data_IF_142216978078
#
_entry.id   IF_142216978078
#
_cell.length_a   1.000
_cell.length_b   1.000
_cell.length_c   1.000
_cell.angle_alpha   90.00
_cell.angle_beta   90.00
_cell.angle_gamma   90.00
#
_symmetry.space_group_name_H-M   'P 1'
#
loop_
_entity.id
_entity.type
_entity.pdbx_description
1 polymer ?
#
# COMPACT_ATOMS: atom_id res chain seq x y z
N UNK A 1 -7.56 -4.93 0.29
CA UNK A 1 -6.16 -4.42 0.73
C UNK A 1 -6.76 -3.32 1.47
N UNK A 2 -7.87 -2.17 1.70
CA UNK A 2 -7.90 -1.49 2.91
C UNK A 2 -8.57 -2.13 3.76
N UNK A 3 -8.88 -3.18 4.02
CA UNK A 3 -8.86 -3.85 5.56
C UNK A 3 -7.72 -4.01 5.99
N UNK A 4 -6.09 -4.23 5.14
CA UNK A 4 -5.22 -4.40 6.16
C UNK A 4 -4.50 -2.73 5.64
N UNK A 5 -4.83 -2.14 5.08
CA UNK A 5 -4.52 -0.51 5.50
C UNK A 5 -4.53 0.23 6.87
N UNK A 6 -3.29 0.72 7.67
CA UNK A 6 -3.18 0.75 8.63
C UNK A 6 -3.24 -0.01 9.83
N UNK A 7 -3.97 -1.39 9.91
CA UNK A 7 -4.10 -2.20 11.35
C UNK A 7 -2.89 -2.91 11.48
N UNK A 8 -1.55 -2.89 10.53
CA UNK A 8 -0.41 -3.28 10.68
C UNK A 8 -0.31 -4.89 10.70
N UNK A 9 -0.23 -6.09 10.94
CA UNK A 9 -0.57 -7.38 10.21
C UNK A 9 -1.89 -7.80 11.08
N UNK A 10 -2.46 -8.67 10.20
CA UNK A 10 -3.86 -9.26 10.48
C UNK A 10 -3.66 -10.64 9.90
N UNK A 11 -4.59 -11.83 10.75
CA UNK A 11 -4.94 -12.88 10.21
C UNK A 11 -5.49 -13.00 9.35
N UNK A 12 -6.09 -13.96 8.61
CA UNK A 12 -6.98 -14.86 7.34
C UNK A 12 -8.86 -14.33 8.26
N UNK A 13 -8.53 -15.01 9.49
CA UNK A 13 -9.52 -15.00 10.24
C UNK A 13 -10.46 -13.56 10.39
N UNK A 14 -8.95 -12.60 10.94
CA UNK A 14 -9.82 -11.57 11.17
C UNK A 14 -10.25 -10.30 9.56
N UNK A 15 -9.56 -10.53 8.74
CA UNK A 15 -9.58 -10.30 7.59
C UNK A 15 -11.41 -10.63 6.71
N UNK A 16 -11.48 -12.18 7.20
CA UNK A 16 -12.83 -12.76 6.97
C UNK A 16 -13.72 -12.18 7.59
N UNK A 17 -13.53 -11.90 8.65
CA UNK A 17 -14.72 -11.30 9.94
C UNK A 17 -14.75 -10.19 9.25
N UNK A 18 -13.81 -9.01 8.71
CA UNK A 18 -13.75 -7.81 8.67
C UNK A 18 -15.02 -7.42 7.55
N UNK A 19 -14.61 -8.25 6.07
CA UNK A 19 -15.18 -8.59 4.89
C UNK A 19 -16.38 -9.25 4.79
N UNK A 20 -16.79 -9.98 5.45
CA UNK A 20 -17.74 -10.80 5.82
C UNK A 20 -17.85 -11.83 4.85
N UNK A 21 -16.75 -12.56 5.24
CA UNK A 21 -16.70 -13.55 4.01
C UNK A 21 -16.52 -14.67 4.76
N UNK A 22 -16.14 -16.05 3.77
CA UNK A 22 -15.66 -17.28 4.49
C UNK A 22 -14.19 -16.91 4.48
N UNK A 23 -13.70 -17.66 5.53
CA UNK A 23 -11.98 -17.93 5.78
C UNK A 23 -11.10 -18.26 4.75
N UNK A 24 -11.77 -19.66 4.31
CA UNK A 24 -10.73 -19.85 3.03
C UNK A 24 -11.13 -19.17 1.69
N UNK A 25 -11.65 -18.33 1.43
CA UNK A 25 -12.31 -17.33 0.48
C UNK A 25 -11.07 -16.38 0.76
N UNK A 26 -10.83 -15.81 1.85
CA UNK A 26 -10.12 -15.07 2.30
C UNK A 26 -8.59 -15.59 2.49
N UNK A 27 -8.50 -17.03 2.43
CA UNK A 27 -6.78 -17.56 2.87
C UNK A 27 -6.65 -17.59 1.38
N UNK A 28 -7.31 -18.01 0.47
CA UNK A 28 -7.45 -18.05 -1.33
C UNK A 28 -6.76 -16.73 -1.72
N UNK A 29 -7.69 -15.47 -1.21
CA UNK A 29 -7.13 -13.93 -2.08
C UNK A 29 -6.23 -13.19 -1.38
N UNK A 30 -5.60 -14.07 -0.01
CA UNK A 30 -4.51 -13.44 0.28
C UNK A 30 -2.87 -14.09 -0.12
N UNK A 31 -3.36 -15.49 -0.17
CA UNK A 31 -2.35 -16.32 -0.71
C UNK A 31 -2.23 -15.84 -2.25
N UNK A 32 -3.18 -15.28 -3.27
CA UNK A 32 -2.81 -14.96 -4.67
C UNK A 32 -2.37 -12.99 -4.80
N UNK A 33 -2.86 -12.18 -3.40
CA UNK A 33 -2.20 -10.90 -3.71
C UNK A 33 -0.91 -11.38 -2.96
N UNK A 34 -0.01 -12.02 -2.11
CA UNK A 34 1.14 -12.20 -1.65
C UNK A 34 2.09 -12.94 -2.57
N UNK A 35 1.46 -14.10 -3.45
CA UNK A 35 2.18 -14.50 -4.71
C UNK A 35 2.32 -12.96 -5.48
N UNK A 36 1.23 -11.80 -5.72
CA UNK A 36 1.64 -10.92 -6.39
C UNK A 36 2.79 -9.40 -6.07
N UNK A 37 3.04 -9.81 -4.70
CA UNK A 37 4.13 -9.51 -3.88
C UNK A 37 3.46 -8.01 -3.37
N UNK A 38 2.25 -8.07 -3.15
CA UNK A 38 1.56 -7.25 -2.33
C UNK A 38 1.32 -6.75 -1.43
N UNK A 39 1.46 -8.28 -0.63
CA UNK A 39 1.78 -8.86 1.02
C UNK A 39 3.33 -8.84 1.32
N UNK A 40 3.10 -8.85 2.77
CA UNK A 40 4.49 -9.75 3.31
C UNK A 40 3.39 -10.52 4.28
N UNK A 41 4.04 -11.86 4.26
CA UNK A 41 3.79 -12.63 4.94
C UNK A 41 4.40 -12.98 6.25
N UNK A 42 3.85 -13.43 7.29
CA UNK A 42 4.89 -14.12 8.24
C UNK A 42 4.17 -15.17 9.39
N UNK A 43 5.14 -15.98 9.77
CA UNK A 43 4.56 -16.83 11.18
C UNK A 43 4.46 -15.49 12.29
N UNK A 44 4.10 -15.36 13.32
CA UNK A 44 3.86 -14.78 14.51
C UNK A 44 4.75 -15.58 15.14
N UNK A 45 5.55 -15.09 16.01
CA UNK A 45 6.64 -15.83 16.64
C UNK A 45 6.15 -16.11 18.06
N UNK A 46 6.08 -17.60 18.55
CA UNK A 46 5.96 -18.17 19.27
C UNK A 46 4.46 -19.09 19.11
N UNK A 47 3.83 -18.62 17.88
CA UNK A 47 2.79 -19.27 17.74
C UNK A 47 2.72 -19.95 16.41
N UNK A 48 1.63 -20.65 16.00
CA UNK A 48 1.52 -21.16 14.37
C UNK A 48 0.62 -20.68 13.47
N UNK A 49 0.46 -19.22 13.71
CA UNK A 49 -0.73 -18.21 13.33
C UNK A 49 0.05 -17.56 12.26
N UNK A 50 -0.54 -17.73 11.25
CA UNK A 50 -0.13 -16.95 9.68
C UNK A 50 -0.82 -15.46 9.88
N UNK A 51 0.14 -14.45 9.65
CA UNK A 51 -0.34 -13.18 9.65
C UNK A 51 0.46 -12.21 8.17
N UNK A 52 -0.88 -11.31 7.80
CA UNK A 52 -0.13 -10.65 6.43
C UNK A 52 -0.29 -9.44 6.74
N UNK A 53 0.52 -8.24 5.72
CA UNK A 53 0.54 -7.19 5.99
C UNK A 53 0.62 -6.37 4.82
N UNK A 54 -0.15 -5.47 4.45
CA UNK A 54 -0.14 -4.75 2.85
C UNK A 54 1.76 -4.00 3.13
N UNK A 55 2.03 -4.92 1.71
CA UNK A 55 3.61 -4.16 1.86
C UNK A 55 3.24 -2.33 1.73
N UNK A 56 4.34 -1.64 2.50
CA UNK A 56 4.46 -0.29 2.27
C UNK A 56 5.37 0.49 1.25
N UNK A 57 3.98 0.88 0.78
CA UNK A 57 4.30 1.70 -0.64
C UNK A 57 4.98 2.88 -0.32
N UNK A 58 6.29 3.29 -0.50
CA UNK A 58 6.36 4.08 -0.59
C UNK A 58 6.37 5.24 -1.90
N UNK A 59 5.13 6.22 -2.09
CA UNK A 59 5.05 7.22 -3.46
C UNK A 59 5.86 8.56 -3.34
N UNK A 60 6.91 8.76 -3.83
CA UNK A 60 7.45 10.06 -4.02
C UNK A 60 7.11 10.44 -4.78
N UNK A 61 6.31 12.18 -5.28
CA UNK A 61 6.28 13.03 -6.07
C UNK A 61 7.17 13.91 -6.08
N UNK A 62 7.76 14.16 -7.32
CA UNK A 62 8.70 15.21 -7.20
C UNK A 62 8.35 16.03 -8.49
N UNK A 63 8.00 16.97 -7.95
CA UNK A 63 7.24 17.95 -9.17
C UNK A 63 8.81 19.63 -9.28
N UNK A 64 9.44 19.48 -10.48
CA UNK A 64 10.49 20.50 -10.67
C UNK A 64 10.11 21.60 -11.91
N UNK A 65 9.79 22.49 -10.90
CA UNK A 65 9.15 23.75 -12.14
C UNK A 65 10.36 24.86 -12.18
N UNK A 66 11.50 24.39 -11.94
CA UNK A 66 12.82 25.65 -11.83
C UNK A 66 12.98 26.22 -13.60
N UNK A 67 12.33 25.35 -14.54
CA UNK A 67 12.76 25.73 -15.95
C UNK A 67 11.39 26.61 -16.58
N UNK A 68 10.34 26.07 -15.82
CA UNK A 68 9.19 26.84 -15.96
C UNK A 68 8.75 28.93 -15.39
N UNK A 69 9.21 28.83 -14.17
CA UNK A 69 9.50 29.39 -13.47
C UNK A 69 10.12 30.36 -14.10
N UNK A 70 11.53 30.24 -14.08
CA UNK A 70 12.47 30.88 -15.31
C UNK A 70 12.13 31.47 -16.45
N UNK A 71 11.47 30.69 -16.79
CA UNK A 71 10.54 31.21 -18.52
C UNK A 71 9.85 32.11 -18.17
N UNK A 72 8.71 32.10 -17.10
CA UNK A 72 7.31 32.93 -16.84
C UNK A 72 7.96 34.05 -16.11
N UNK A 73 9.53 34.17 -15.18
CA UNK A 73 9.72 35.29 -14.98
C UNK A 73 10.60 36.44 -16.11
N UNK A 74 11.43 35.54 -17.46
CA UNK A 74 11.68 36.67 -18.41
C UNK A 74 10.79 37.04 -19.50
N UNK A 75 9.30 36.33 -19.48
CA UNK A 75 8.25 36.61 -20.29
C UNK A 75 7.90 37.81 -19.53
N UNK A 76 7.54 37.98 -17.71
CA UNK A 76 7.32 39.00 -17.52
C UNK A 76 8.09 40.63 -16.99
N UNK A 77 9.66 40.37 -17.40
CA UNK A 77 10.43 41.30 -16.88
C UNK A 77 9.96 42.39 -19.29
N UNK A 78 9.89 40.84 -19.98
CA UNK A 78 10.21 41.18 -21.52
C UNK A 78 8.86 42.30 -22.06
N UNK A 79 7.70 42.45 -20.81
CA UNK A 79 6.25 42.85 -21.10
C UNK A 79 6.61 44.51 -20.16
N UNK A 80 7.32 44.55 -19.59
CA UNK A 80 7.79 45.89 -18.48
C UNK A 80 8.30 46.58 -19.09
#
# INVERSE_FOLDING_TARGET
LRELHGTGWSTASEVARNLGIHVATAMRKLSELEALGLLEKRVREGTDLVEYRSVGGRVEIVLDFDGEAKAAARDAWSVA
#
